data_IF_805573735757
#
_entry.id   IF_805573735757
#
_cell.length_a   1.000
_cell.length_b   1.000
_cell.length_c   1.000
_cell.angle_alpha   90.00
_cell.angle_beta   90.00
_cell.angle_gamma   90.00
#
_symmetry.space_group_name_H-M   'P 1'
#
loop_
_entity.id
_entity.type
_entity.pdbx_description
1 polymer ?
#
# COMPACT_ATOMS: atom_id res chain seq x y z
N UNK A 1 4.08 17.98 -3.80
CA UNK A 1 4.17 16.40 -2.76
C UNK A 1 3.59 15.70 -2.88
N UNK A 2 2.16 15.59 -2.79
CA UNK A 2 0.76 14.88 -2.79
C UNK A 2 0.35 14.36 -4.23
N UNK A 3 0.36 15.36 -5.19
CA UNK A 3 0.21 15.21 -6.56
C UNK A 3 0.83 14.41 -7.11
N UNK A 4 2.39 14.37 -6.63
CA UNK A 4 3.05 13.51 -7.48
C UNK A 4 3.26 11.96 -6.92
N UNK A 5 2.54 11.66 -5.56
CA UNK A 5 1.84 10.22 -5.24
C UNK A 5 1.15 10.12 -6.11
N UNK A 6 0.07 10.56 -6.21
CA UNK A 6 -1.27 10.45 -6.46
C UNK A 6 -1.07 10.16 -8.65
N UNK A 7 -0.08 11.16 -9.30
CA UNK A 7 0.64 10.84 -10.75
C UNK A 7 1.06 9.26 -10.77
N UNK A 8 2.16 9.02 -10.24
CA UNK A 8 2.49 7.75 -9.97
C UNK A 8 2.11 6.79 -9.44
N UNK A 9 0.59 6.83 -8.56
CA UNK A 9 -0.19 5.59 -8.38
C UNK A 9 -0.89 5.97 -9.59
N UNK A 10 -1.45 6.59 -10.23
CA UNK A 10 -2.12 5.98 -11.86
C UNK A 10 -1.55 5.85 -12.70
N UNK A 11 -0.22 6.21 -12.82
CA UNK A 11 0.89 5.31 -13.89
C UNK A 11 0.73 4.34 -13.30
N UNK A 12 0.95 3.54 -12.25
CA UNK A 12 1.43 2.14 -12.10
C UNK A 12 -0.25 1.59 -11.95
N UNK A 13 -1.15 2.21 -11.83
CA UNK A 13 -2.89 1.37 -12.18
C UNK A 13 -3.02 1.49 -13.65
N UNK A 14 -2.35 2.28 -14.90
CA UNK A 14 -2.76 2.10 -15.86
C UNK A 14 -1.46 1.71 -16.14
N UNK A 15 -0.34 0.91 -16.08
CA UNK A 15 -0.02 -0.36 -15.88
C UNK A 15 -0.08 -1.70 -15.59
N UNK A 16 -1.13 -1.71 -14.64
CA UNK A 16 -1.80 -3.31 -14.44
C UNK A 16 -2.82 -2.92 -15.58
N UNK A 17 -3.54 -2.30 -15.36
CA UNK A 17 -4.78 -2.09 -16.58
C UNK A 17 -4.43 -2.30 -17.76
N UNK A 18 -3.22 -1.79 -18.37
CA UNK A 18 -2.58 -2.45 -19.93
C UNK A 18 -1.87 -3.90 -19.69
N UNK A 19 -1.26 -4.33 -18.86
CA UNK A 19 -1.15 -6.22 -18.23
C UNK A 19 -2.13 -6.53 -18.36
N UNK A 20 -3.35 -6.53 -17.97
CA UNK A 20 -4.42 -7.28 -17.78
C UNK A 20 -5.44 -6.96 -19.32
N UNK A 21 -5.61 -5.75 -20.18
CA UNK A 21 -5.71 -5.68 -21.40
C UNK A 21 -5.01 -6.52 -22.22
N UNK A 22 -3.74 -6.50 -22.70
CA UNK A 22 -2.68 -7.39 -22.93
C UNK A 22 -2.99 -8.85 -22.44
N UNK A 23 -2.59 -9.38 -21.94
CA UNK A 23 -3.33 -11.02 -21.26
C UNK A 23 -4.64 -11.08 -21.97
N UNK A 24 -5.24 -10.83 -21.84
CA UNK A 24 -7.29 -11.05 -22.12
C UNK A 24 -7.02 -10.89 -23.37
N UNK A 25 -6.45 -9.91 -24.26
CA UNK A 25 -5.88 -10.19 -25.91
C UNK A 25 -5.75 -11.49 -26.49
N UNK A 26 -4.44 -11.98 -25.51
CA UNK A 26 -3.54 -12.88 -25.42
C UNK A 26 -4.67 -14.49 -25.82
N UNK A 27 -5.46 -14.41 -24.36
CA UNK A 27 -6.08 -15.22 -24.84
C UNK A 27 -7.25 -15.90 -25.48
N UNK A 28 -7.91 -14.27 -25.98
CA UNK A 28 -8.85 -14.34 -26.70
C UNK A 28 -8.55 -14.57 -28.14
N UNK A 29 -6.98 -14.64 -28.97
CA UNK A 29 -5.93 -14.51 -29.98
C UNK A 29 -6.04 -16.29 -29.67
N UNK A 30 -5.25 -17.01 -28.72
CA UNK A 30 -5.45 -18.62 -28.36
C UNK A 30 -6.89 -19.43 -28.36
N UNK A 31 -7.80 -18.87 -28.09
CA UNK A 31 -9.22 -19.25 -28.08
C UNK A 31 -9.78 -19.54 -29.40
N UNK A 32 -9.99 -18.53 -30.24
CA UNK A 32 -10.73 -17.95 -31.28
C UNK A 32 -9.78 -18.74 -32.78
N UNK A 33 -8.57 -18.59 -32.95
CA UNK A 33 -7.54 -18.63 -34.01
C UNK A 33 -6.55 -19.91 -34.10
N UNK A 34 -7.08 -20.99 -33.34
CA UNK A 34 -5.99 -22.05 -33.46
C UNK A 34 -5.64 -22.41 -34.85
N UNK A 35 -6.32 -22.50 -35.90
CA UNK A 35 -5.54 -22.36 -36.96
C UNK A 35 -5.64 -21.04 -38.26
N UNK A 36 -5.26 -20.21 -37.49
CA UNK A 36 -4.61 -19.13 -38.71
C UNK A 36 -3.66 -18.60 -38.07
N UNK A 37 -2.73 -19.71 -36.72
CA UNK A 37 -1.57 -18.82 -36.22
C UNK A 37 -0.40 -19.72 -37.17
N UNK A 38 -0.02 -19.25 -37.75
CA UNK A 38 0.64 -19.31 -38.75
C UNK A 38 2.45 -19.43 -38.03
N UNK A 39 2.92 -19.01 -37.38
CA UNK A 39 4.00 -18.16 -36.96
C UNK A 39 4.66 -19.52 -35.94
N UNK A 40 5.43 -19.64 -35.56
CA UNK A 40 6.23 -20.57 -34.29
C UNK A 40 6.00 -20.05 -32.61
N UNK A 41 5.83 -18.39 -33.13
CA UNK A 41 5.76 -18.15 -31.90
C UNK A 41 4.57 -18.76 -30.97
N UNK A 42 3.68 -18.35 -31.71
CA UNK A 42 2.01 -18.57 -31.77
C UNK A 42 1.91 -19.62 -31.11
N UNK A 43 2.95 -21.01 -31.87
CA UNK A 43 2.31 -22.44 -31.37
C UNK A 43 3.25 -22.34 -29.89
N UNK A 44 4.44 -21.88 -29.83
CA UNK A 44 4.90 -22.08 -28.51
C UNK A 44 4.21 -21.43 -27.35
N UNK A 45 3.59 -20.29 -27.58
CA UNK A 45 2.31 -19.84 -26.79
C UNK A 45 1.35 -20.47 -26.53
N UNK A 46 0.64 -21.48 -27.53
CA UNK A 46 -0.24 -22.49 -27.14
C UNK A 46 0.05 -23.47 -26.18
N UNK A 47 1.46 -24.09 -26.64
CA UNK A 47 1.92 -25.23 -26.14
C UNK A 47 2.17 -24.63 -24.84
N UNK A 48 2.46 -23.44 -24.53
CA UNK A 48 2.89 -23.21 -23.05
C UNK A 48 2.19 -22.22 -21.74
N UNK A 49 0.67 -22.23 -22.72
CA UNK A 49 -0.58 -20.88 -22.08
C UNK A 49 -0.98 -22.07 -21.17
N UNK A 50 -1.12 -21.20 -19.72
CA UNK A 50 -2.02 -22.18 -18.39
C UNK A 50 -3.43 -22.29 -19.50
N UNK A 51 -3.73 -23.72 -18.91
CA UNK A 51 -4.70 -24.60 -19.31
C UNK A 51 -6.25 -24.03 -18.03
N UNK A 52 -7.20 -23.30 -19.19
CA UNK A 52 -8.35 -23.28 -18.98
C UNK A 52 -8.62 -21.82 -17.93
N UNK A 53 -9.25 -21.69 -16.86
CA UNK A 53 -9.15 -20.25 -16.37
C UNK A 53 -8.54 -20.20 -15.42
N UNK A 54 -7.27 -20.94 -15.63
CA UNK A 54 -5.91 -20.92 -14.57
C UNK A 54 -5.70 -19.71 -14.61
N UNK A 55 -5.31 -19.15 -16.19
CA UNK A 55 -4.51 -17.96 -16.28
C UNK A 55 -5.13 -16.89 -16.17
N UNK A 56 -6.65 -16.91 -16.31
CA UNK A 56 -7.47 -15.73 -15.79
C UNK A 56 -7.55 -15.58 -14.49
N UNK A 57 -7.52 -16.63 -13.33
CA UNK A 57 -7.28 -16.60 -11.77
C UNK A 57 -5.99 -15.88 -11.66
N UNK A 58 -4.82 -16.51 -12.39
CA UNK A 58 -3.33 -15.29 -12.22
C UNK A 58 -3.28 -14.21 -12.16
N UNK A 59 -3.85 -14.06 -13.38
CA UNK A 59 -3.82 -12.62 -13.75
C UNK A 59 -4.45 -11.54 -12.58
N UNK A 60 -5.31 -12.25 -11.89
CA UNK A 60 -6.61 -11.64 -11.19
C UNK A 60 -6.17 -11.23 -9.99
N UNK A 61 -5.42 -12.51 -9.55
CA UNK A 61 -4.94 -13.16 -8.45
C UNK A 61 -3.10 -11.75 -8.13
N UNK A 62 -2.75 -11.49 -9.22
CA UNK A 62 -1.19 -10.74 -9.32
C UNK A 62 -1.65 -9.65 -9.77
N UNK A 63 -2.80 -9.07 -10.19
CA UNK A 63 -2.98 -7.81 -10.48
C UNK A 63 -3.81 -7.05 -9.01
N UNK A 64 -4.64 -8.00 -8.10
CA UNK A 64 -4.92 -7.32 -6.68
C UNK A 64 -3.98 -7.49 -5.65
N UNK A 65 -3.18 -8.69 -6.17
CA UNK A 65 -1.88 -8.56 -4.68
C UNK A 65 -1.16 -6.74 -5.34
N UNK A 66 -0.99 -6.74 -6.47
CA UNK A 66 0.08 -5.49 -6.81
C UNK A 66 -1.03 -4.49 -6.49
N UNK A 67 -2.43 -4.15 -6.62
CA UNK A 67 -3.38 -2.82 -6.16
C UNK A 67 -3.02 -2.90 -4.76
N UNK A 68 -3.15 -4.09 -4.12
CA UNK A 68 -2.99 -4.08 -2.65
C UNK A 68 -1.34 -3.13 -2.17
N UNK A 69 -0.87 -3.88 -3.06
CA UNK A 69 0.82 -3.54 -2.54
C UNK A 69 1.06 -1.84 -2.95
N UNK A 70 0.37 -1.20 -3.79
CA UNK A 70 0.33 0.33 -4.43
C UNK A 70 -0.35 0.94 -3.60
N UNK A 71 -1.62 0.16 -2.92
CA UNK A 71 -2.46 0.93 -1.91
C UNK A 71 -1.66 1.52 -1.03
N UNK A 72 -0.61 0.41 -0.22
CA UNK A 72 0.12 0.16 0.99
C UNK A 72 1.40 1.23 0.79
N UNK A 73 1.94 1.77 0.12
CA UNK A 73 3.11 2.14 -0.92
C UNK A 73 2.24 3.28 -0.70
N UNK A 74 1.37 3.61 -1.35
CA UNK A 74 0.61 5.05 -1.42
C UNK A 74 0.23 5.85 -0.23
N UNK A 75 -0.43 4.66 0.94
CA UNK A 75 -1.24 5.25 2.25
C UNK A 75 0.06 5.88 3.55
N UNK A 76 1.23 4.69 3.00
CA UNK A 76 2.66 4.87 3.58
C UNK A 76 3.59 6.09 3.22
N UNK A 77 3.67 6.31 2.11
CA UNK A 77 4.28 7.77 1.87
C UNK A 77 2.79 9.00 1.74
N UNK A 78 1.80 8.58 1.62
CA UNK A 78 0.90 10.06 2.22
C UNK A 78 1.23 10.40 3.53
N UNK A 79 1.31 9.62 4.13
CA UNK A 79 1.08 9.98 6.10
C UNK A 79 2.90 10.19 6.22
N UNK A 80 3.56 9.61 5.49
CA UNK A 80 5.22 10.12 5.43
C UNK A 80 5.54 11.36 5.61
N UNK A 81 4.95 11.96 4.57
CA UNK A 81 4.77 13.34 3.59
C UNK A 81 3.93 13.97 4.77
N UNK A 82 2.82 13.95 5.20
CA UNK A 82 2.30 14.55 6.11
C UNK A 82 3.21 14.78 7.18
N UNK A 83 3.52 14.25 8.29
CA UNK A 83 4.28 13.98 9.14
C UNK A 83 5.69 15.20 9.08
N UNK A 84 6.49 14.97 7.61
CA UNK A 84 7.32 15.74 7.42
C UNK A 84 6.61 17.34 7.37
N UNK A 85 5.34 17.34 7.37
CA UNK A 85 4.90 18.67 7.07
C UNK A 85 4.56 19.13 8.45
N UNK A 86 4.38 18.63 9.44
CA UNK A 86 3.62 19.00 10.42
C UNK A 86 4.96 19.90 11.55
N UNK A 87 5.80 19.54 11.52
CA UNK A 87 6.73 21.24 12.30
C UNK A 87 6.80 21.98 11.32
N UNK A 88 6.09 22.44 10.02
CA UNK A 88 6.14 23.68 8.95
C UNK A 88 4.82 24.28 9.73
N UNK A 89 3.73 23.38 10.57
CA UNK A 89 2.68 23.74 10.65
C UNK A 89 2.12 24.27 12.44
N UNK A 90 3.16 23.58 13.05
CA UNK A 90 3.15 23.64 14.45
C UNK A 90 4.36 24.12 14.51
N UNK A 91 4.97 24.89 15.17
CA UNK A 91 6.24 26.07 15.67
C UNK A 91 6.97 25.11 16.44
N UNK A 92 6.02 24.69 17.92
CA UNK A 92 6.65 24.09 18.92
C UNK A 92 5.52 22.37 19.37
N UNK A 93 6.64 21.92 19.32
CA UNK A 93 6.48 20.08 19.63
C UNK A 93 5.07 19.76 20.41
N UNK A 94 5.22 20.78 21.49
CA UNK A 94 3.76 20.52 22.57
C UNK A 94 2.80 21.23 22.08
N UNK A 95 2.51 21.71 20.71
CA UNK A 95 1.43 22.09 20.09
C UNK A 95 0.98 20.96 19.58
N UNK A 96 1.44 19.91 19.22
CA UNK A 96 1.38 18.77 18.43
C UNK A 96 0.22 18.08 18.94
N UNK A 97 -1.01 17.29 18.18
CA UNK A 97 -1.81 16.60 18.59
C UNK A 97 -1.43 15.45 20.10
N UNK A 98 -2.12 15.58 21.00
CA UNK A 98 -1.10 13.90 22.05
C UNK A 98 -1.12 13.00 21.22
N UNK A 99 -1.82 12.22 20.30
CA UNK A 99 -2.05 11.29 19.95
C UNK A 99 -0.47 11.37 19.00
N UNK A 100 -0.34 11.96 18.50
CA UNK A 100 0.99 12.43 17.44
C UNK A 100 2.76 12.30 18.38
N UNK A 101 2.09 12.82 19.67
CA UNK A 101 3.35 13.20 20.16
C UNK A 101 3.32 11.68 21.19
N UNK A 102 2.62 10.86 21.57
CA UNK A 102 2.66 9.52 21.71
C UNK A 102 3.14 8.64 20.89
N UNK A 103 2.81 8.54 19.60
CA UNK A 103 3.09 7.57 18.63
C UNK A 103 4.20 8.17 18.57
N UNK A 104 5.20 9.25 18.20
CA UNK A 104 6.43 9.41 18.04
C UNK A 104 6.89 8.95 18.95
N UNK A 105 7.38 9.19 19.79
CA UNK A 105 7.81 8.78 21.19
C UNK A 105 7.99 7.08 21.08
N UNK A 106 6.69 6.54 21.44
CA UNK A 106 6.21 4.74 21.36
C UNK A 106 7.15 4.21 20.21
N UNK A 107 7.42 5.18 19.02
CA UNK A 107 7.85 4.36 17.23
C UNK A 107 8.93 4.45 17.52
N UNK A 108 9.58 5.91 17.88
CA UNK A 108 11.12 5.84 17.86
C UNK A 108 11.97 5.14 19.13
N UNK A 109 10.67 4.55 20.25
CA UNK A 109 11.52 3.39 20.92
C UNK A 109 11.63 2.31 20.29
N UNK A 110 10.36 2.00 19.51
CA UNK A 110 10.21 0.63 18.97
C UNK A 110 11.31 0.30 17.69
N UNK A 111 11.23 1.44 16.79
CA UNK A 111 12.71 1.53 15.89
C UNK A 111 13.91 1.17 17.07
N UNK A 112 14.21 2.17 17.63
CA UNK A 112 16.03 1.82 18.38
C UNK A 112 15.52 0.35 18.99
N UNK A 113 14.29 -0.62 19.68
CA UNK A 113 14.59 -1.10 19.97
C UNK A 113 15.24 -2.65 19.32
N UNK A 114 14.28 -2.73 17.90
CA UNK A 114 14.28 -4.22 17.56
C UNK A 114 14.35 -3.65 15.81
N UNK A 115 13.93 -2.95 15.22
CA UNK A 115 13.27 -2.59 14.11
C UNK A 115 14.53 -2.16 13.07
N UNK A 116 15.70 -1.63 13.16
CA UNK A 116 17.38 -1.32 12.82
C UNK A 116 18.16 -2.15 12.19
N UNK A 117 17.84 -3.16 13.13
CA UNK A 117 17.91 -4.53 12.39
C UNK A 117 16.98 -5.04 11.38
N UNK A 118 16.10 -5.06 11.14
CA UNK A 118 15.13 -5.40 9.66
C UNK A 118 15.83 -3.90 8.79
N UNK A 119 15.85 -4.73 7.06
CA UNK A 119 16.17 -3.94 6.52
C UNK A 119 15.03 -2.84 6.01
N UNK A 120 14.22 -2.73 6.49
CA UNK A 120 12.69 -1.89 6.59
C UNK A 120 12.84 -0.58 6.65
N UNK A 121 14.02 -0.14 7.35
CA UNK A 121 14.41 1.34 7.67
C UNK A 121 16.29 1.51 7.61
N UNK A 122 16.73 0.83 6.56
CA UNK A 122 18.20 1.01 6.07
C UNK A 122 18.65 2.17 5.79
N UNK A 123 17.61 3.61 5.33
CA UNK A 123 18.11 4.80 5.38
C UNK A 123 17.68 5.42 6.69
N UNK A 124 17.46 5.30 7.51
CA UNK A 124 17.40 5.46 9.16
C UNK A 124 18.73 5.66 9.40
N UNK A 125 19.11 6.58 9.94
CA UNK A 125 20.29 6.49 11.18
C UNK A 125 19.85 6.62 12.50
N UNK A 126 20.29 5.71 13.37
CA UNK A 126 20.29 5.34 14.23
C UNK A 126 20.33 6.89 15.40
N UNK A 127 21.25 7.13 15.14
CA UNK A 127 21.55 8.70 15.99
C UNK A 127 20.83 9.87 14.95
N UNK A 128 19.98 10.15 14.37
CA UNK A 128 18.64 11.15 14.15
C UNK A 128 17.69 10.97 14.80
N UNK A 129 17.42 9.54 14.79
CA UNK A 129 15.81 8.97 15.72
C UNK A 129 16.32 9.52 16.99
N UNK A 130 17.48 8.70 17.36
CA UNK A 130 17.42 9.61 19.08
C UNK A 130 17.48 10.88 19.34
N UNK A 131 18.91 11.79 18.61
CA UNK A 131 18.72 13.06 18.14
C UNK A 131 17.41 13.39 18.13
N UNK A 132 16.30 13.71 17.09
CA UNK A 132 15.12 13.46 16.77
C UNK A 132 14.01 13.56 18.00
N UNK A 133 13.96 12.41 18.99
CA UNK A 133 13.26 11.81 20.23
C UNK A 133 13.95 13.33 21.38
N UNK A 134 15.20 13.26 21.58
CA UNK A 134 15.95 14.56 22.63
C UNK A 134 15.17 15.67 22.33
N UNK A 135 15.39 16.11 21.23
CA UNK A 135 15.19 17.63 20.35
C UNK A 135 13.46 17.99 20.91
N UNK A 136 12.94 16.70 20.57
CA UNK A 136 11.26 16.80 21.14
C UNK A 136 11.12 17.05 22.48
N UNK A 137 11.85 16.44 23.38
CA UNK A 137 11.43 16.24 24.78
C UNK A 137 11.91 17.35 25.56
N UNK A 138 13.22 17.91 25.29
CA UNK A 138 13.46 19.10 26.20
C UNK A 138 13.45 20.73 25.41
N UNK A 139 12.63 21.72 26.22
CA UNK A 139 12.21 22.59 26.32
C UNK A 139 12.56 23.72 24.96
N UNK A 140 11.26 24.40 24.55
CA UNK A 140 12.28 25.52 23.41
C UNK A 140 12.56 25.15 22.38
N UNK A 141 12.74 23.89 21.41
CA UNK A 141 13.08 23.64 20.05
C UNK A 141 12.40 24.22 19.19
N UNK A 142 12.22 25.46 18.77
CA UNK A 142 11.25 25.81 17.66
C UNK A 142 11.85 25.19 16.27
N UNK A 143 12.90 24.15 16.40
CA UNK A 143 13.32 23.39 15.29
C UNK A 143 12.79 22.07 15.79
N UNK A 144 12.27 21.77 15.68
CA UNK A 144 12.02 20.10 15.96
C UNK A 144 11.95 19.36 14.56
N UNK A 145 11.95 18.38 14.61
CA UNK A 145 12.05 17.03 13.02
C UNK A 145 11.13 15.94 13.54
N UNK A 146 9.74 15.69 13.25
CA UNK A 146 9.34 14.42 13.54
C UNK A 146 10.01 12.74 12.42
N UNK A 147 10.23 11.85 13.32
CA UNK A 147 10.99 10.88 12.08
C UNK A 147 9.58 9.87 11.99
N UNK A 148 9.62 10.27 10.43
CA UNK A 148 8.41 9.44 9.68
C UNK A 148 7.95 8.17 9.82
N UNK A 149 8.92 7.43 9.89
CA UNK A 149 9.32 5.64 9.97
C UNK A 149 8.82 5.41 11.40
N UNK A 150 8.50 6.36 12.59
CA UNK A 150 8.00 6.06 13.81
C UNK A 150 6.22 5.74 13.98
N UNK A 151 5.53 6.71 12.49
CA UNK A 151 3.93 6.41 12.82
C UNK A 151 3.83 5.31 11.64
N UNK A 152 5.17 4.88 10.70
CA UNK A 152 4.41 3.86 9.48
C UNK A 152 4.91 2.67 10.03
N UNK A 153 4.89 2.29 11.67
CA UNK A 153 5.04 0.55 12.21
C UNK A 153 3.58 0.07 12.50
N UNK A 154 3.44 -0.81 11.17
CA UNK A 154 2.36 -1.65 11.21
C UNK A 154 2.79 -2.95 11.08
N UNK A 155 2.36 -4.51 11.60
CA UNK A 155 2.77 -5.64 10.62
C UNK A 155 1.24 -6.05 10.17
N UNK A 156 0.06 -5.15 10.47
CA UNK A 156 -1.38 -5.56 10.14
C UNK A 156 -1.38 -4.87 8.58
N UNK A 157 -2.05 -5.86 7.51
CA UNK A 157 -2.77 -4.77 6.53
C UNK A 157 -3.47 -3.98 6.40
N UNK A 158 -3.20 -2.65 5.63
CA UNK A 158 -4.12 -1.51 6.15
C UNK A 158 -5.42 -1.77 5.56
N UNK A 159 -6.37 -2.70 6.19
CA UNK A 159 -7.76 -2.38 6.69
C UNK A 159 -8.26 -1.06 7.22
N UNK A 160 -9.87 -1.18 6.97
CA UNK A 160 -10.42 -0.18 8.06
C UNK A 160 -10.16 0.58 9.26
N UNK A 161 -10.01 -0.56 9.98
CA UNK A 161 -9.48 -0.53 11.25
C UNK A 161 -8.29 -0.09 11.68
N UNK A 162 -7.24 -0.48 10.38
CA UNK A 162 -5.72 -0.04 11.15
C UNK A 162 -5.20 1.39 10.11
N UNK A 163 -6.02 1.11 9.23
CA UNK A 163 -5.89 2.41 8.78
C UNK A 163 -6.15 3.64 9.18
N UNK A 164 -7.39 3.57 10.01
CA UNK A 164 -8.18 4.45 10.46
C UNK A 164 -7.50 4.67 11.93
N UNK A 165 -6.24 3.83 12.17
CA UNK A 165 -5.56 3.57 13.58
C UNK A 165 -4.32 4.66 13.08
N UNK A 166 -3.52 4.32 12.01
CA UNK A 166 -3.04 4.91 11.44
C UNK A 166 -3.08 6.22 10.95
N UNK A 167 -4.10 6.88 10.74
CA UNK A 167 -4.55 8.31 10.68
C UNK A 167 -4.41 9.10 12.24
N UNK A 168 -5.01 8.32 12.90
CA UNK A 168 -5.28 8.97 14.21
C UNK A 168 -4.33 9.03 15.23
N UNK A 169 -2.78 8.38 14.77
CA UNK A 169 -1.94 8.12 15.31
C UNK A 169 -0.97 9.50 13.95
N UNK A 170 -1.16 10.10 13.04
CA UNK A 170 -0.79 10.99 12.18
C UNK A 170 -1.91 12.14 12.91
N UNK A 171 -2.49 12.14 13.98
CA UNK A 171 -3.40 13.57 14.48
C UNK A 171 -4.37 13.72 13.39
N UNK A 172 -4.55 13.02 12.61
CA UNK A 172 -6.06 13.07 11.65
C UNK A 172 -7.27 12.11 12.57
N UNK A 173 -8.02 12.89 12.88
CA UNK A 173 -9.45 11.99 13.23
C UNK A 173 -9.66 11.03 12.86
N UNK A 174 -10.04 10.28 13.86
CA UNK A 174 -10.17 8.47 13.19
C UNK A 174 -11.46 8.43 12.56
N UNK A 175 -12.70 9.37 13.67
CA UNK A 175 -13.91 9.87 13.32
C UNK A 175 -14.09 10.00 11.87
N UNK A 176 -13.84 11.50 11.72
CA UNK A 176 -13.82 12.44 10.84
C UNK A 176 -13.09 11.89 9.39
N UNK A 177 -11.98 11.15 9.43
CA UNK A 177 -11.18 10.52 8.26
C UNK A 177 -12.13 9.45 7.36
N UNK A 178 -12.62 8.51 8.24
CA UNK A 178 -13.00 7.09 7.60
C UNK A 178 -14.46 7.94 7.39
N UNK A 179 -15.25 8.37 8.17
CA UNK A 179 -16.68 9.24 7.64
C UNK A 179 -16.01 9.97 6.40
N UNK A 180 -15.05 10.65 5.80
CA UNK A 180 -14.78 11.30 4.81
C UNK A 180 -15.14 10.68 3.97
N UNK A 181 -14.15 9.44 3.81
CA UNK A 181 -13.69 8.21 2.56
C UNK A 181 -15.16 7.83 2.41
N UNK A 182 -16.31 7.37 3.51
CA UNK A 182 -17.75 6.78 3.22
C UNK A 182 -18.67 8.03 2.30
N UNK A 183 -18.42 9.06 3.08
CA UNK A 183 -18.79 10.20 2.27
C UNK A 183 -18.63 11.09 0.84
N UNK A 184 -17.46 10.81 0.45
CA UNK A 184 -16.72 11.08 -0.77
C UNK A 184 -17.66 10.51 -1.96
N UNK A 185 -17.87 11.51 -2.86
CA UNK A 185 -18.71 11.55 -3.88
C UNK A 185 -18.22 10.39 -4.79
N UNK A 186 -16.93 10.23 -5.47
CA UNK A 186 -16.70 9.15 -5.98
C UNK A 186 -16.46 8.03 -4.97
N UNK A 187 -16.21 7.82 -4.04
CA UNK A 187 -16.74 6.20 -3.16
C UNK A 187 -18.15 5.91 -3.46
N UNK A 188 -18.78 6.81 -3.27
CA UNK A 188 -20.32 6.64 -3.09
C UNK A 188 -20.45 6.33 -4.56
N UNK A 189 -20.36 7.21 -5.43
CA UNK A 189 -20.99 6.52 -6.95
C UNK A 189 -19.74 5.25 -7.76
N UNK A 190 -19.01 5.02 -6.93
CA UNK A 190 -18.24 3.99 -7.03
C UNK A 190 -18.68 2.54 -6.06
N UNK A 191 -19.03 2.64 -5.35
CA UNK A 191 -19.97 1.35 -4.59
C UNK A 191 -21.63 1.60 -5.01
N UNK A 192 -21.72 2.75 -5.89
CA UNK A 192 -23.45 2.19 -6.46
C UNK A 192 -23.25 1.37 -7.72
N UNK A 193 -22.41 1.83 -8.69
CA UNK A 193 -22.89 1.36 -9.74
C UNK A 193 -21.41 -0.37 -9.55
N UNK A 194 -20.87 -0.61 -8.64
CA UNK A 194 -20.31 -1.84 -8.40
C UNK A 194 -21.23 -3.22 -7.60
N UNK A 195 -22.08 -2.09 -6.60
CA UNK A 195 -23.14 -3.07 -6.21
C UNK A 195 -24.01 -3.64 -7.05
N UNK A 196 -24.27 -3.33 -8.32
CA UNK A 196 -25.26 -3.84 -9.31
C UNK A 196 -25.28 -4.75 -10.25
N UNK A 197 -23.48 -5.14 -10.14
CA UNK A 197 -22.77 -6.07 -10.43
C UNK A 197 -22.74 -7.25 -9.62
N UNK A 198 -23.15 -8.36 -9.67
CA UNK A 198 -23.27 -9.46 -8.80
C UNK A 198 -22.12 -9.79 -7.58
N UNK A 199 -22.07 -9.17 -6.84
CA UNK A 199 -21.65 -8.89 -5.21
C UNK A 199 -21.31 -10.15 -4.87
N UNK A 200 -21.90 -11.65 -5.23
CA UNK A 200 -21.75 -12.72 -4.89
C UNK A 200 -20.75 -13.44 -5.73
N UNK A 201 -20.58 -13.21 -7.20
CA UNK A 201 -19.56 -13.26 -7.66
C UNK A 201 -17.83 -12.89 -7.53
N UNK A 202 -17.62 -11.52 -6.88
CA UNK A 202 -16.77 -10.82 -6.39
C UNK A 202 -16.66 -11.75 -5.02
N UNK A 203 -17.61 -11.74 -4.11
CA UNK A 203 -16.97 -12.05 -2.86
C UNK A 203 -16.76 -13.77 -2.48
N UNK A 204 -17.48 -14.87 -3.76
CA UNK A 204 -16.68 -15.85 -4.48
C UNK A 204 -15.26 -15.78 -4.37
N UNK A 205 -14.73 -15.34 -5.58
CA UNK A 205 -13.45 -15.03 -5.81
C UNK A 205 -12.42 -14.45 -4.20
N UNK A 206 -13.15 -13.58 -3.59
CA UNK A 206 -12.62 -12.40 -2.54
C UNK A 206 -12.48 -13.72 -0.70
N UNK A 207 -13.43 -14.53 -1.07
CA UNK A 207 -13.49 -15.52 0.37
C UNK A 207 -12.55 -15.94 -0.17
N UNK A 208 -12.07 -16.71 -1.35
CA UNK A 208 -10.99 -17.90 -1.21
C UNK A 208 -9.68 -16.90 -1.52
N UNK A 209 -9.49 -16.23 -1.71
CA UNK A 209 -8.21 -15.14 -1.60
C UNK A 209 -7.93 -14.40 0.21
N UNK A 210 -8.98 -14.14 0.71
CA UNK A 210 -8.91 -13.79 2.34
C UNK A 210 -8.18 -15.27 2.81
N UNK A 211 -9.21 -16.54 2.54
CA UNK A 211 -8.20 -17.94 2.90
C UNK A 211 -7.31 -18.12 2.75
N UNK A 212 -6.61 -18.15 1.30
CA UNK A 212 -5.70 -18.50 0.90
C UNK A 212 -4.63 -17.18 1.09
N UNK A 213 -4.37 -15.68 1.59
CA UNK A 213 -3.71 -15.06 2.03
C UNK A 213 -3.05 -14.67 3.89
N UNK A 214 -4.61 -15.12 4.17
CA UNK A 214 -4.67 -14.92 5.89
C UNK A 214 -3.94 -16.36 5.95
N UNK A 215 -3.67 -17.50 5.31
CA UNK A 215 -2.95 -18.45 5.32
C UNK A 215 -1.36 -18.99 5.02
N UNK A 216 -1.34 -17.71 3.99
CA UNK A 216 0.17 -17.27 3.98
C UNK A 216 0.70 -16.50 4.84
N UNK A 217 -0.05 -15.25 5.31
CA UNK A 217 0.22 -14.20 6.25
C UNK A 217 1.04 -14.75 7.91
N UNK A 218 1.25 -16.12 7.49
CA UNK A 218 1.75 -16.70 8.81
C UNK A 218 3.28 -16.79 8.82
N UNK A 219 4.02 -16.43 7.80
CA UNK A 219 5.41 -16.83 7.42
C UNK A 219 5.90 -15.37 6.43
N UNK A 220 6.19 -14.86 7.03
CA UNK A 220 7.07 -14.18 5.95
C UNK A 220 7.70 -14.00 4.56
N UNK A 221 8.11 -13.17 3.49
CA UNK A 221 8.72 -12.68 2.93
C UNK A 221 8.41 -12.41 1.56
N UNK A 222 7.94 -10.97 1.31
CA UNK A 222 7.45 -10.16 0.39
C UNK A 222 8.34 -9.23 0.10
N UNK A 223 8.69 -8.59 1.34
CA UNK A 223 9.66 -7.83 1.34
C UNK A 223 10.85 -7.25 0.85
N UNK A 224 11.20 -8.69 0.16
CA UNK A 224 12.54 -8.74 -0.40
C UNK A 224 12.84 -9.18 -1.68
N UNK A 225 12.06 -8.95 -2.30
CA UNK A 225 11.21 -9.20 -3.69
C UNK A 225 11.89 -7.72 -4.29
N UNK A 226 11.14 -6.67 -4.13
CA UNK A 226 10.96 -5.48 -4.40
C UNK A 226 12.15 -4.42 -4.73
N UNK A 227 12.91 -4.76 -3.35
CA UNK A 227 14.73 -3.92 -3.37
C UNK A 227 16.06 -4.43 -4.24
N UNK A 228 15.62 -5.09 -5.00
CA UNK A 228 16.81 -5.42 -5.98
C UNK A 228 16.41 -4.66 -7.17
N UNK A 229 16.94 -3.60 -6.86
CA UNK A 229 17.25 -2.77 -8.36
C UNK A 229 17.99 -3.90 -9.47
N UNK A 230 17.49 -3.99 -10.15
CA UNK A 230 18.38 -4.92 -11.89
C UNK A 230 19.59 -3.67 -12.25
N UNK A 231 20.42 -3.96 -12.08
CA UNK A 231 21.76 -3.63 -12.14
C UNK A 231 22.54 -5.22 -13.54
#
# INVERSE_FOLDING_TARGET
MFEGLLNNLNDDINTIRSIINISEKLREIIANNPSQLNTEDLKYIQANAPLGDKWLVNDHCSSITRLYALYENFVENLVGDWIILLPQLYSCYQDLPESVRNQHKTGCATLLGNEYKRNRFDSLSERDSIKNLFDTEYENTSRYNLTSAAFLLHEANLRKEQLTKLLANAGISATDSWQWIENHKEVKIFIYNNSRSSVENELKNFRLFVTWYGSIGGHKSTKSLFGKRFN
#
